data_IF_525797015960
#
_entry.id   IF_525797015960
#
_cell.length_a   1.000
_cell.length_b   1.000
_cell.length_c   1.000
_cell.angle_alpha   90.00
_cell.angle_beta   90.00
_cell.angle_gamma   90.00
#
_symmetry.space_group_name_H-M   'P 1'
#
loop_
_entity.id
_entity.type
_entity.pdbx_description
1 polymer ?
#
# COMPACT_ATOMS: atom_id res chain seq x y z
N UNK A 1 -35.08 -6.44 1.71
CA UNK A 1 -34.43 -5.78 0.81
C UNK A 1 -32.72 -5.72 0.95
N UNK A 2 -32.37 -4.97 2.44
CA UNK A 2 -30.78 -5.11 2.81
C UNK A 2 -30.37 -6.15 2.79
N UNK A 3 -30.80 -7.48 2.79
CA UNK A 3 -30.13 -8.85 2.94
C UNK A 3 -29.57 -9.38 1.18
N UNK A 4 -30.35 -8.75 0.32
CA UNK A 4 -30.21 -9.09 -1.15
C UNK A 4 -28.24 -8.46 -1.31
N UNK A 5 -28.18 -7.56 -0.58
CA UNK A 5 -26.66 -6.46 -0.82
C UNK A 5 -25.64 -7.45 0.22
N UNK A 6 -25.80 -7.93 1.44
CA UNK A 6 -24.90 -8.69 1.76
C UNK A 6 -24.47 -10.08 0.82
N UNK A 7 -25.27 -10.43 -0.15
CA UNK A 7 -25.17 -11.79 -0.47
C UNK A 7 -24.69 -11.20 -1.69
N UNK A 8 -24.65 -10.05 -2.51
CA UNK A 8 -23.96 -9.99 -3.91
C UNK A 8 -22.19 -9.50 -3.42
N UNK A 9 -22.14 -9.25 -2.19
CA UNK A 9 -20.59 -8.87 -1.49
C UNK A 9 -20.01 -9.71 -1.16
N UNK A 10 -20.55 -11.11 -1.02
CA UNK A 10 -19.66 -12.25 -0.57
C UNK A 10 -19.42 -13.25 -2.01
N UNK A 11 -19.81 -12.85 -3.06
CA UNK A 11 -19.27 -13.41 -4.77
C UNK A 11 -18.13 -12.43 -5.65
N UNK A 12 -17.75 -11.35 -4.73
CA UNK A 12 -16.97 -11.22 -5.71
C UNK A 12 -15.82 -10.29 -4.59
N UNK A 13 -14.97 -11.54 -4.55
CA UNK A 13 -13.39 -11.80 -4.21
C UNK A 13 -12.97 -11.01 -4.89
N UNK A 14 -12.65 -9.83 -4.99
CA UNK A 14 -11.74 -8.96 -5.68
C UNK A 14 -10.59 -9.17 -4.69
N UNK A 15 -9.55 -10.44 -5.53
CA UNK A 15 -8.29 -10.54 -4.94
C UNK A 15 -7.75 -9.15 -5.16
N UNK A 16 -7.48 -8.56 -4.16
CA UNK A 16 -6.65 -7.35 -4.27
C UNK A 16 -4.93 -7.36 -4.50
N UNK A 17 -4.33 -6.35 -4.97
CA UNK A 17 -3.31 -7.00 -5.45
C UNK A 17 -1.84 -6.40 -4.53
N UNK A 18 -2.03 -7.49 -3.47
CA UNK A 18 -0.92 -7.39 -2.08
C UNK A 18 0.09 -7.62 -2.36
N UNK A 19 0.55 -8.41 -3.69
CA UNK A 19 1.69 -8.68 -4.11
C UNK A 19 3.05 -8.39 -3.60
N UNK A 20 2.52 -6.76 -3.99
CA UNK A 20 3.37 -5.08 -3.73
C UNK A 20 3.97 -5.31 -2.49
N UNK A 21 3.67 -5.77 -1.46
CA UNK A 21 3.28 -5.51 0.27
C UNK A 21 5.07 -5.44 0.47
N UNK A 22 5.58 -4.80 0.76
CA UNK A 22 6.86 -4.90 1.26
C UNK A 22 8.16 -4.91 0.25
N UNK A 23 7.61 -4.33 -1.31
CA UNK A 23 8.78 -4.08 -1.96
C UNK A 23 9.84 -3.35 -1.25
N UNK A 24 11.03 -3.33 -2.24
CA UNK A 24 11.68 -2.05 -1.66
C UNK A 24 11.21 -0.48 -1.89
N UNK A 25 10.33 0.08 -2.98
CA UNK A 25 9.58 1.16 -2.67
C UNK A 25 8.85 1.14 -1.62
N UNK A 26 8.07 0.29 -0.59
CA UNK A 26 7.46 0.38 -0.01
C UNK A 26 8.37 0.28 1.44
N UNK A 27 9.24 0.34 1.48
CA UNK A 27 10.13 0.13 2.67
C UNK A 27 11.21 1.75 2.84
N UNK A 28 11.11 2.30 0.71
CA UNK A 28 11.43 4.17 1.47
C UNK A 28 10.19 4.82 1.43
N UNK A 29 9.05 4.55 0.76
CA UNK A 29 7.98 5.18 1.53
C UNK A 29 7.31 5.11 3.20
N UNK A 30 7.67 4.07 3.51
CA UNK A 30 7.14 3.98 4.94
C UNK A 30 8.47 4.44 5.79
N UNK A 31 9.95 4.85 5.46
CA UNK A 31 10.02 5.36 6.39
C UNK A 31 10.03 6.75 6.30
N UNK A 32 9.98 7.51 4.86
CA UNK A 32 10.04 8.73 4.75
C UNK A 32 8.57 9.23 6.11
N UNK A 33 7.83 8.37 5.61
CA UNK A 33 6.31 8.49 5.97
C UNK A 33 6.35 8.45 7.89
N UNK A 34 6.98 7.74 8.13
CA UNK A 34 7.54 7.52 9.44
C UNK A 34 8.00 8.99 9.52
N UNK A 35 8.83 9.55 9.43
CA UNK A 35 9.58 10.86 9.27
C UNK A 35 9.30 11.90 9.65
N UNK A 36 7.96 11.78 8.32
CA UNK A 36 7.07 12.32 8.47
C UNK A 36 6.38 12.68 9.84
N UNK A 37 5.79 11.68 10.54
CA UNK A 37 4.73 11.26 11.37
C UNK A 37 5.47 11.83 12.83
N UNK A 38 6.74 10.90 12.84
CA UNK A 38 7.63 11.44 13.68
C UNK A 38 8.33 13.06 14.55
N UNK A 39 8.08 14.17 12.97
CA UNK A 39 8.13 15.65 13.10
C UNK A 39 7.08 15.77 13.25
N UNK A 40 5.95 15.52 13.81
CA UNK A 40 4.36 16.22 14.24
C UNK A 40 3.78 15.97 13.21
N UNK A 41 4.03 15.56 11.63
CA UNK A 41 2.94 15.91 10.76
C UNK A 41 1.97 15.09 10.57
N UNK A 42 0.66 14.93 10.42
CA UNK A 42 -0.46 13.96 10.73
C UNK A 42 -0.43 13.61 9.40
N UNK A 43 -0.39 12.45 8.97
CA UNK A 43 -0.08 11.40 7.58
C UNK A 43 -1.26 10.48 7.67
N UNK A 44 -1.76 10.87 7.01
CA UNK A 44 -2.94 10.18 5.86
C UNK A 44 -2.41 9.06 4.85
N UNK A 45 -2.88 7.62 4.92
CA UNK A 45 -1.97 7.02 3.64
C UNK A 45 -3.57 6.73 2.81
N UNK A 46 -3.97 6.52 1.24
CA UNK A 46 -4.67 6.19 0.55
C UNK A 46 -3.94 4.98 -0.39
N UNK A 47 -4.97 4.10 -0.21
CA UNK A 47 -4.29 2.51 -1.11
C UNK A 47 -5.01 2.54 -2.13
N UNK A 48 -4.46 2.79 -3.10
CA UNK A 48 -5.28 2.99 -4.39
C UNK A 48 -4.85 1.16 -5.01
N UNK A 49 -6.54 0.54 -4.22
CA UNK A 49 -6.09 -0.97 -4.43
C UNK A 49 -7.01 -1.05 -5.55
N UNK A 50 -6.72 -1.68 -6.94
CA UNK A 50 -6.64 -2.23 -8.13
C UNK A 50 -7.04 -3.75 -7.88
N UNK A 51 -7.65 -4.02 -8.83
CA UNK A 51 -8.05 -5.68 -9.01
C UNK A 51 -7.07 -6.45 -9.35
N UNK A 52 -6.61 -7.38 -8.79
CA UNK A 52 -5.28 -8.55 -8.91
C UNK A 52 -5.45 -8.33 -10.55
N UNK A 53 -4.40 -8.36 -11.24
CA UNK A 53 -3.97 -8.17 -12.60
C UNK A 53 -3.10 -9.54 -12.89
N UNK A 54 -3.25 -10.28 -11.94
CA UNK A 54 -2.43 -11.58 -12.38
C UNK A 54 -0.70 -11.67 -12.30
N UNK A 55 -0.18 -10.64 -12.13
CA UNK A 55 1.31 -10.45 -12.73
C UNK A 55 1.93 -11.06 -11.36
N UNK A 56 3.10 -11.15 -12.19
CA UNK A 56 4.19 -12.17 -11.22
C UNK A 56 5.34 -11.14 -10.98
N UNK A 57 4.40 -9.42 -10.83
CA UNK A 57 5.82 -8.50 -10.39
C UNK A 57 5.39 -8.28 -9.04
N UNK A 58 6.58 -7.81 -8.53
CA UNK A 58 6.20 -7.93 -6.90
C UNK A 58 7.23 -8.36 -6.42
N UNK A 59 8.06 -8.44 -6.39
CA UNK A 59 9.79 -9.45 -5.89
C UNK A 59 11.11 -8.75 -5.73
N UNK A 60 11.20 -7.45 -5.45
CA UNK A 60 12.30 -6.55 -4.80
C UNK A 60 11.72 -6.66 -3.44
N UNK A 61 11.96 -7.65 -2.86
CA UNK A 61 12.38 -8.16 -1.19
C UNK A 61 12.95 -8.34 -0.49
N UNK A 62 14.01 -9.46 -1.92
CA UNK A 62 15.37 -9.75 -1.74
C UNK A 62 16.26 -8.76 -0.22
N UNK A 63 16.02 -7.80 -0.76
CA UNK A 63 17.08 -6.95 0.50
C UNK A 63 16.24 -6.86 1.58
N UNK A 64 15.66 -7.63 1.97
CA UNK A 64 15.16 -8.53 3.47
C UNK A 64 15.77 -8.99 3.96
N UNK A 65 16.41 -10.19 3.10
CA UNK A 65 17.30 -10.75 3.39
C UNK A 65 18.83 -10.61 3.52
N UNK A 66 19.45 -9.49 3.41
CA UNK A 66 20.34 -8.75 3.78
C UNK A 66 20.33 -7.74 4.76
N UNK A 67 20.71 -7.11 5.92
CA UNK A 67 20.63 -6.36 6.69
C UNK A 67 21.19 -4.59 6.37
N UNK A 68 21.77 -5.02 4.83
CA UNK A 68 22.22 -3.78 4.12
C UNK A 68 21.63 -2.32 4.43
N UNK A 69 19.87 -2.68 4.71
CA UNK A 69 19.26 -2.06 4.35
C UNK A 69 18.73 -1.64 5.46
N UNK A 70 18.67 -1.89 6.78
CA UNK A 70 18.40 -2.09 8.43
C UNK A 70 18.82 -0.71 8.61
N UNK A 71 20.16 0.13 8.45
CA UNK A 71 20.47 1.29 8.58
C UNK A 71 19.72 1.87 8.70
N UNK A 72 19.08 1.97 7.60
CA UNK A 72 18.25 3.40 7.48
C UNK A 72 17.11 3.43 7.95
N UNK A 73 16.19 2.68 8.66
CA UNK A 73 15.37 2.61 9.54
C UNK A 73 15.09 1.14 9.69
N UNK A 74 15.56 1.21 11.21
CA UNK A 74 15.74 0.16 11.39
C UNK A 74 14.12 -0.71 12.18
N UNK A 75 13.10 0.14 12.03
CA UNK A 75 12.05 -0.28 12.89
C UNK A 75 11.21 -0.66 11.43
N UNK A 76 11.36 0.50 10.78
CA UNK A 76 10.57 -0.20 9.58
C UNK A 76 10.83 -1.38 8.66
N UNK A 77 12.04 -1.96 8.65
CA UNK A 77 13.27 -3.13 8.03
C UNK A 77 12.56 -4.32 8.50
N UNK A 78 12.68 -4.43 10.13
CA UNK A 78 12.19 -5.37 10.94
C UNK A 78 11.01 -5.81 10.49
N UNK A 79 10.19 -4.60 10.80
CA UNK A 79 8.38 -5.10 10.59
C UNK A 79 8.23 -5.14 9.15
N UNK A 80 8.85 -4.95 8.12
CA UNK A 80 8.57 -5.37 7.14
C UNK A 80 9.62 -6.96 6.60
N UNK A 81 10.31 -6.89 7.20
CA UNK A 81 11.28 -8.97 7.10
C UNK A 81 10.00 -9.29 7.97
N UNK A 82 8.99 -8.96 8.76
CA UNK A 82 8.23 -9.70 10.02
C UNK A 82 6.63 -10.22 9.37
N UNK A 83 6.78 -9.00 8.64
CA UNK A 83 5.47 -9.17 7.30
C UNK A 83 5.58 -10.06 6.17
N UNK A 84 6.45 -9.84 5.73
CA UNK A 84 6.99 -10.98 4.50
C UNK A 84 6.89 -12.22 4.83
N UNK A 85 7.28 -12.82 5.25
CA UNK A 85 6.46 -14.16 5.75
C UNK A 85 5.40 -14.79 6.01
N UNK A 86 4.69 -13.70 6.17
CA UNK A 86 3.17 -14.15 5.98
C UNK A 86 2.72 -14.54 4.84
N UNK A 87 1.89 -15.77 4.89
CA UNK A 87 1.47 -16.70 3.74
C UNK A 87 0.81 -15.28 2.88
N UNK A 88 -0.37 -14.99 3.55
CA UNK A 88 -1.34 -14.08 2.69
C UNK A 88 -1.35 -12.16 3.37
N UNK A 89 -0.14 -12.22 3.44
CA UNK A 89 -0.06 -10.35 3.92
C UNK A 89 -0.58 -9.61 2.59
N UNK A 90 -0.93 -8.55 3.35
CA UNK A 90 -1.67 -7.19 2.71
C UNK A 90 -1.51 -5.68 3.24
N UNK A 91 -2.66 -5.08 2.60
CA UNK A 91 -1.75 -3.83 3.36
C UNK A 91 -2.23 -3.17 4.97
N UNK A 92 -3.22 -4.27 4.92
CA UNK A 92 -3.87 -4.68 6.34
C UNK A 92 -2.85 -4.91 7.48
N UNK A 93 -2.02 -5.39 6.97
CA UNK A 93 -0.92 -6.06 8.08
C UNK A 93 0.17 -4.52 8.36
N UNK A 94 0.30 -3.83 7.22
CA UNK A 94 1.14 -2.51 7.51
C UNK A 94 -0.18 -1.28 8.69
N UNK A 95 -1.25 -1.64 8.18
CA UNK A 95 -1.83 -1.05 8.69
C UNK A 95 -1.83 -0.83 10.47
N UNK A 96 -1.95 -2.55 10.39
CA UNK A 96 -1.78 -3.00 11.33
C UNK A 96 -0.63 -2.54 12.69
N UNK A 97 0.19 -2.90 11.79
CA UNK A 97 1.81 -2.77 12.03
C UNK A 97 2.20 -1.63 12.94
N UNK A 98 1.25 -0.57 12.80
CA UNK A 98 2.00 0.92 13.73
C UNK A 98 3.22 1.56 12.99
N UNK A 99 3.90 1.01 11.92
CA UNK A 99 5.25 1.03 11.54
C UNK A 99 4.74 2.48 10.84
N UNK A 100 4.30 3.49 10.82
CA UNK A 100 3.97 4.79 10.68
C UNK A 100 2.69 5.02 11.99
N UNK A 101 3.27 6.21 12.94
CA UNK A 101 2.80 6.49 14.19
C UNK A 101 1.27 6.92 13.93
N UNK A 102 0.69 7.22 14.56
CA UNK A 102 -0.86 7.88 14.10
C UNK A 102 -1.20 8.17 12.68
N UNK A 103 -0.97 7.15 12.12
CA UNK A 103 -1.28 7.26 10.20
C UNK A 103 -2.80 6.87 10.62
N UNK A 104 -3.86 8.18 9.44
CA UNK A 104 -5.16 7.45 9.53
C UNK A 104 -5.14 7.09 7.86
N UNK A 105 -5.55 5.46 7.65
CA UNK A 105 -5.76 4.52 6.59
C UNK A 105 -6.75 4.96 5.82
N UNK A 106 -7.19 5.12 4.77
CA UNK A 106 -8.53 4.86 3.41
C UNK A 106 -7.79 3.71 2.62
N UNK A 107 -8.85 2.40 3.11
CA UNK A 107 -8.78 1.20 2.39
C UNK A 107 -9.56 0.77 1.82
N UNK A 108 -10.80 1.72 1.10
CA UNK A 108 -11.77 1.44 -0.13
C UNK A 108 -11.44 1.29 -1.23
N UNK A 109 -12.18 0.61 -2.06
CA UNK A 109 -12.15 -0.14 -3.22
C UNK A 109 -12.29 1.65 -4.32
N UNK A 110 -11.62 2.11 -4.81
CA UNK A 110 -11.55 3.36 -5.49
C UNK A 110 -12.08 2.70 -6.51
N UNK A 111 -13.42 2.97 -7.35
CA UNK A 111 -13.96 2.80 -8.71
C UNK A 111 -13.10 3.83 -9.37
N UNK A 112 -12.04 4.02 -9.99
CA UNK A 112 -11.12 4.87 -11.03
C UNK A 112 -13.09 5.12 -12.24
N UNK A 113 -12.96 6.47 -12.17
CA UNK A 113 -13.56 7.42 -12.95
C UNK A 113 -12.92 7.89 -14.36
N UNK A 114 -12.87 7.07 -15.82
CA UNK A 114 -12.25 7.53 -16.66
C UNK A 114 -10.82 6.62 -17.06
N UNK A 115 -10.02 7.08 -18.11
CA UNK A 115 -8.83 6.08 -18.25
C UNK A 115 -7.93 7.22 -18.04
N UNK A 116 -6.27 6.74 -18.11
CA UNK A 116 -5.29 7.44 -18.29
C UNK A 116 -5.31 8.79 -19.40
N UNK A 117 -6.26 8.44 -20.62
CA UNK A 117 -6.62 9.21 -21.69
C UNK A 117 -7.37 10.29 -21.14
N UNK A 118 -8.50 10.37 -20.10
CA UNK A 118 -9.28 11.10 -19.72
C UNK A 118 -8.60 12.21 -18.77
N UNK A 119 -7.26 12.18 -18.68
CA UNK A 119 -6.26 13.26 -17.93
C UNK A 119 -6.32 14.54 -18.77
N UNK A 120 -7.13 15.21 -18.72
CA UNK A 120 -7.51 16.44 -19.17
C UNK A 120 -5.98 17.58 -18.96
N UNK A 121 -5.67 18.21 -20.52
CA UNK A 121 -4.65 19.17 -19.86
C UNK A 121 -5.36 20.21 -18.88
N UNK A 122 -4.20 20.15 -17.71
CA UNK A 122 -4.72 21.08 -16.77
C UNK A 122 -4.39 22.37 -17.31
N UNK A 123 -5.35 23.27 -17.84
CA UNK A 123 -5.29 24.52 -19.10
C UNK A 123 -4.28 25.44 -18.11
N UNK A 124 -3.54 25.54 -18.46
CA UNK A 124 -1.68 26.50 -18.13
C UNK A 124 -0.84 25.76 -17.82
N UNK A 125 -1.10 24.59 -17.25
CA UNK A 125 0.08 23.25 -17.30
C UNK A 125 0.26 22.30 -18.34
N UNK A 126 1.44 22.98 -18.97
CA UNK A 126 1.39 22.59 -20.33
C UNK A 126 2.38 20.45 -19.80
N UNK A 127 2.05 19.68 -20.37
CA UNK A 127 2.68 18.27 -20.24
C UNK A 127 3.86 18.11 -19.31
N UNK A 128 3.64 17.38 -18.66
CA UNK A 128 4.99 17.13 -17.72
C UNK A 128 5.84 16.31 -18.53
#
# INVERSE_FOLDING_TARGET
MIELFKVAARGLVFNMKNQYVGDIGDFGKYALLRAFAEAGVKVGVNWYLTDDDTSNDGKFTDYLKKDDFRIYDPEVFDELKRIAVIRDKSVKNIEESGIIPDAVFFSYLLKPIGTPDDRGEVPGLGKA
#
